data_IF_629736337086
#
_entry.id   IF_629736337086
#
_cell.length_a   1.000
_cell.length_b   1.000
_cell.length_c   1.000
_cell.angle_alpha   90.00
_cell.angle_beta   90.00
_cell.angle_gamma   90.00
#
_symmetry.space_group_name_H-M   'P 1'
#
loop_
_entity.id
_entity.type
_entity.pdbx_description
1 polymer ?
#
# COMPACT_ATOMS: atom_id res chain seq x y z
N UNK A 1 11.45 -32.91 0.27
CA UNK A 1 12.03 -31.55 1.16
C UNK A 1 12.47 -30.65 0.53
N UNK A 2 11.41 -29.63 -0.28
CA UNK A 2 11.89 -28.34 -0.91
C UNK A 2 12.35 -27.27 -0.06
N UNK A 3 13.65 -27.01 0.33
CA UNK A 3 13.73 -26.18 1.14
C UNK A 3 13.89 -25.03 0.80
N UNK A 4 13.32 -23.85 1.54
CA UNK A 4 12.57 -22.79 1.89
C UNK A 4 13.99 -22.09 1.66
N UNK A 5 14.19 -20.73 0.49
CA UNK A 5 15.44 -20.18 0.78
C UNK A 5 15.04 -19.67 2.10
N UNK A 6 16.54 -19.10 3.03
CA UNK A 6 16.25 -18.39 4.12
C UNK A 6 16.04 -17.06 3.69
N UNK A 7 14.95 -16.21 4.61
CA UNK A 7 14.26 -15.05 4.36
C UNK A 7 15.67 -14.36 4.43
N UNK A 8 16.15 -13.72 3.65
CA UNK A 8 17.33 -12.39 3.61
C UNK A 8 15.79 -11.01 3.58
N UNK A 9 16.03 -10.61 4.64
CA UNK A 9 14.62 -9.87 5.29
C UNK A 9 15.33 -8.45 4.25
N UNK A 10 13.98 -8.12 3.39
CA UNK A 10 14.23 -7.05 2.77
C UNK A 10 14.31 -5.95 3.20
N UNK A 11 15.00 -5.01 3.20
CA UNK A 11 15.20 -3.95 3.44
C UNK A 11 13.86 -2.92 3.46
N UNK A 12 13.57 -1.82 4.28
CA UNK A 12 12.24 -1.37 4.27
C UNK A 12 12.40 -0.25 2.79
N UNK A 13 13.43 0.26 2.57
CA UNK A 13 14.00 0.89 1.49
C UNK A 13 13.39 0.15 0.30
N UNK A 14 13.43 -0.83 -0.12
CA UNK A 14 13.55 -1.92 -0.92
C UNK A 14 12.26 -2.32 -0.69
N UNK A 15 11.86 -2.50 -0.16
CA UNK A 15 10.11 -2.55 0.35
C UNK A 15 9.38 -1.65 -0.36
N UNK A 16 10.10 -0.77 -0.16
CA UNK A 16 9.19 0.93 -0.39
C UNK A 16 9.00 1.11 -1.97
N UNK A 17 9.88 0.30 -2.91
CA UNK A 17 10.02 0.57 -4.49
C UNK A 17 9.21 -0.43 -4.63
N UNK A 18 8.87 -1.95 -4.31
CA UNK A 18 8.54 -3.11 -4.86
C UNK A 18 7.18 -2.69 -5.67
N UNK A 19 6.43 -1.45 -5.56
CA UNK A 19 4.66 -1.26 -5.91
C UNK A 19 5.09 -0.33 -7.54
N UNK A 20 6.17 0.11 -7.30
CA UNK A 20 6.42 0.95 -8.60
C UNK A 20 7.24 -0.16 -9.79
N UNK A 21 7.90 -1.11 -8.82
CA UNK A 21 8.48 -2.02 -10.15
C UNK A 21 7.22 -3.36 -11.11
N UNK A 22 6.13 -3.51 -9.72
CA UNK A 22 5.18 -4.26 -10.30
C UNK A 22 4.25 -3.72 -11.30
N UNK A 23 4.10 -2.57 -11.21
CA UNK A 23 3.35 -1.24 -12.09
C UNK A 23 3.74 -1.47 -13.09
N UNK A 24 5.42 -0.78 -13.25
CA UNK A 24 6.05 -0.83 -14.66
C UNK A 24 6.02 -2.06 -14.91
N UNK A 25 6.42 -3.40 -14.72
CA UNK A 25 6.46 -5.01 -15.24
C UNK A 25 5.08 -5.61 -15.84
N UNK A 26 3.53 -4.27 -14.98
CA UNK A 26 2.38 -5.19 -15.42
C UNK A 26 2.36 -4.52 -16.69
N UNK A 27 2.60 -3.08 -16.67
CA UNK A 27 2.68 -2.54 -18.52
C UNK A 27 3.75 -3.34 -19.68
N UNK A 28 4.62 -3.74 -19.02
CA UNK A 28 5.49 -4.68 -19.80
C UNK A 28 4.86 -5.95 -19.88
N UNK A 29 4.32 -6.60 -19.06
CA UNK A 29 3.72 -8.05 -19.31
C UNK A 29 2.06 -7.48 -20.05
N UNK A 30 1.53 -7.12 -20.11
CA UNK A 30 0.48 -6.05 -20.94
C UNK A 30 1.15 -5.73 -22.44
N UNK A 31 2.03 -5.61 -22.64
CA UNK A 31 2.85 -5.34 -23.95
C UNK A 31 3.08 -6.31 -24.55
N UNK A 32 3.12 -7.70 -23.67
CA UNK A 32 3.65 -8.20 -24.46
C UNK A 32 4.98 -8.94 -23.98
N UNK A 33 5.75 -7.87 -23.49
CA UNK A 33 7.37 -7.98 -23.18
C UNK A 33 7.60 -9.26 -22.70
N UNK A 34 8.55 -10.24 -22.92
CA UNK A 34 8.95 -11.32 -22.19
C UNK A 34 9.96 -11.02 -20.86
N UNK A 35 11.20 -9.95 -21.06
CA UNK A 35 12.27 -9.50 -20.75
C UNK A 35 12.49 -7.78 -20.50
N UNK A 36 13.03 -7.50 -19.74
CA UNK A 36 13.35 -6.08 -18.97
C UNK A 36 15.16 -5.95 -18.57
N UNK A 37 15.79 -5.00 -18.88
CA UNK A 37 17.21 -4.99 -18.46
C UNK A 37 16.95 -3.98 -17.15
N UNK A 38 17.88 -3.78 -16.34
CA UNK A 38 17.81 -3.26 -15.10
C UNK A 38 18.12 -1.83 -15.67
N UNK A 39 19.16 -1.29 -16.90
CA UNK A 39 18.70 0.12 -17.12
C UNK A 39 17.47 0.48 -17.63
N UNK A 40 16.14 -0.28 -18.11
CA UNK A 40 14.95 0.26 -18.33
C UNK A 40 14.29 0.10 -16.97
N UNK A 41 14.40 -0.78 -16.13
CA UNK A 41 13.63 -0.75 -14.78
C UNK A 41 14.31 0.43 -14.00
N UNK A 42 15.17 0.97 -14.12
CA UNK A 42 16.42 2.02 -13.48
C UNK A 42 15.79 3.50 -13.92
N UNK A 43 15.78 3.54 -15.46
CA UNK A 43 15.09 4.98 -15.80
C UNK A 43 13.16 4.86 -15.69
N UNK A 44 12.91 4.09 -16.05
CA UNK A 44 11.35 4.38 -15.67
C UNK A 44 11.08 4.21 -14.10
N UNK A 45 11.70 3.94 -13.09
CA UNK A 45 11.64 4.23 -11.83
C UNK A 45 12.45 5.56 -11.21
N UNK A 46 13.07 6.13 -12.00
CA UNK A 46 14.02 7.11 -11.73
C UNK A 46 15.05 6.97 -10.27
N UNK A 47 15.79 5.53 -10.71
CA UNK A 47 16.35 5.22 -9.78
C UNK A 47 17.73 4.83 -10.85
N UNK A 48 19.14 4.29 -10.07
CA UNK A 48 19.88 4.38 -10.43
C UNK A 48 20.13 2.70 -11.12
N UNK A 49 20.96 2.48 -12.22
CA UNK A 49 20.85 0.44 -12.74
C UNK A 49 21.71 -0.25 -11.76
N UNK A 50 22.67 0.24 -10.22
CA UNK A 50 22.74 -0.56 -9.55
C UNK A 50 22.23 -0.41 -8.64
N UNK A 51 21.26 0.16 -8.04
CA UNK A 51 19.91 0.52 -7.21
C UNK A 51 19.50 -1.17 -7.66
N UNK A 52 18.70 -0.72 -8.66
CA UNK A 52 17.71 -1.56 -9.47
C UNK A 52 18.54 -3.12 -9.57
N UNK A 53 19.46 -3.74 -9.76
CA UNK A 53 19.99 -4.61 -9.87
C UNK A 53 20.38 -5.28 -7.76
N UNK A 54 20.23 -4.54 -7.35
CA UNK A 54 20.83 -4.55 -5.83
C UNK A 54 19.48 -5.13 -5.49
N UNK A 55 18.60 -4.56 -5.58
CA UNK A 55 16.46 -4.55 -5.46
C UNK A 55 16.77 -6.26 -5.80
N UNK A 56 16.83 -6.01 -7.16
CA UNK A 56 16.27 -7.79 -7.93
C UNK A 56 17.05 -8.64 -7.35
N UNK A 57 18.44 -8.79 -6.97
CA UNK A 57 19.02 -9.71 -6.10
C UNK A 57 18.71 -10.07 -5.34
N UNK A 58 18.03 -9.00 -4.06
CA UNK A 58 17.39 -9.37 -3.02
C UNK A 58 16.43 -9.85 -3.08
N UNK A 59 15.52 -10.05 -4.47
CA UNK A 59 14.53 -10.62 -4.64
C UNK A 59 14.46 -12.07 -4.78
N UNK A 60 16.18 -12.45 -5.06
CA UNK A 60 16.45 -13.91 -5.22
C UNK A 60 16.41 -13.76 -7.32
N UNK A 61 16.18 -12.95 -7.97
CA UNK A 61 16.28 -13.29 -9.35
C UNK A 61 17.80 -12.68 -10.00
N UNK A 62 18.49 -13.30 -10.60
CA UNK A 62 19.90 -13.06 -11.37
C UNK A 62 19.54 -12.49 -12.63
N UNK A 63 19.70 -11.62 -13.90
CA UNK A 63 19.27 -10.93 -14.62
C UNK A 63 20.40 -12.39 -16.02
N UNK A 64 20.30 -12.56 -16.83
CA UNK A 64 20.62 -12.92 -18.24
C UNK A 64 21.65 -11.90 -18.71
N UNK A 65 23.02 -12.05 -18.41
CA UNK A 65 23.80 -11.41 -19.82
C UNK A 65 22.99 -10.65 -20.85
N UNK A 66 23.21 -9.97 -21.24
CA UNK A 66 22.33 -9.26 -22.80
C UNK A 66 20.80 -9.58 -22.58
N UNK A 67 20.31 -10.36 -22.15
CA UNK A 67 19.15 -10.35 -21.80
C UNK A 67 17.55 -9.68 -20.78
N UNK A 68 18.65 -9.44 -19.58
CA UNK A 68 17.70 -8.82 -18.34
C UNK A 68 16.73 -9.57 -17.69
N UNK A 69 16.18 -9.74 -17.17
CA UNK A 69 14.84 -10.30 -16.04
C UNK A 69 14.20 -10.67 -17.12
N UNK A 70 13.61 -11.97 -16.23
CA UNK A 70 11.77 -12.15 -16.80
C UNK A 70 10.87 -11.16 -16.26
N UNK A 71 10.71 -10.79 -17.12
CA UNK A 71 9.05 -9.68 -16.48
C UNK A 71 8.48 -10.57 -16.11
N UNK A 72 7.57 -11.68 -16.15
CA UNK A 72 6.53 -13.12 -15.78
C UNK A 72 7.34 -13.18 -14.27
N UNK A 73 8.14 -13.78 -14.34
CA UNK A 73 9.13 -13.83 -12.67
C UNK A 73 9.16 -12.81 -12.03
N UNK A 74 9.29 -11.79 -12.29
CA UNK A 74 9.83 -10.76 -11.44
C UNK A 74 8.81 -10.04 -11.01
N UNK A 75 7.61 -9.64 -11.46
CA UNK A 75 6.12 -9.61 -11.46
C UNK A 75 5.55 -10.40 -10.29
N UNK A 76 5.78 -11.84 -10.43
CA UNK A 76 5.16 -12.69 -9.90
C UNK A 76 5.69 -12.80 -8.39
N UNK A 77 7.08 -12.48 -8.23
CA UNK A 77 7.80 -12.91 -7.21
C UNK A 77 7.43 -11.35 -6.29
N UNK A 78 7.34 -9.93 -6.87
CA UNK A 78 6.98 -8.72 -6.26
C UNK A 78 5.61 -9.09 -5.58
N UNK A 79 4.48 -9.66 -7.04
CA UNK A 79 2.86 -9.51 -6.36
C UNK A 79 3.01 -10.13 -5.07
N UNK A 80 3.70 -11.51 -4.84
CA UNK A 80 3.41 -12.20 -4.26
C UNK A 80 4.40 -11.74 -2.80
N UNK A 81 5.09 -10.76 -2.74
CA UNK A 81 5.95 -10.37 -2.05
C UNK A 81 4.95 -9.14 -1.12
N UNK A 82 4.33 -8.27 -1.79
CA UNK A 82 3.13 -7.48 -1.81
C UNK A 82 1.86 -8.19 -0.94
N UNK A 83 1.45 -9.17 -1.29
CA UNK A 83 0.44 -9.74 -1.10
C UNK A 83 -0.63 -9.18 -2.16
N UNK A 84 -0.31 -9.11 -3.22
CA UNK A 84 -1.95 -8.68 -4.20
C UNK A 84 -2.36 -10.03 -4.63
N UNK A 85 -2.13 -11.07 -4.96
CA UNK A 85 -2.73 -12.22 -4.87
C UNK A 85 -3.81 -12.46 -3.89
N UNK A 86 -3.62 -11.70 -2.24
CA UNK A 86 -4.34 -12.48 -1.45
C UNK A 86 -5.86 -11.53 -1.22
N UNK A 87 -6.10 -10.79 -1.90
CA UNK A 87 -7.50 -9.99 -1.45
C UNK A 87 -7.82 -9.41 -0.53
N UNK A 88 -6.80 -8.65 0.25
CA UNK A 88 -6.77 -8.14 1.69
C UNK A 88 -7.75 -7.41 1.98
N UNK A 89 -8.89 -7.46 3.22
CA UNK A 89 -9.85 -6.89 3.42
C UNK A 89 -9.27 -5.46 4.03
N UNK A 90 -9.81 -4.35 3.58
CA UNK A 90 -9.73 -3.28 4.35
C UNK A 90 -10.39 -2.67 4.82
N UNK A 91 -10.66 -1.97 6.08
CA UNK A 91 -11.68 -0.69 6.47
C UNK A 91 -11.28 0.29 6.43
N UNK A 92 -12.28 1.22 6.07
CA UNK A 92 -12.05 2.69 5.73
C UNK A 92 -12.58 3.28 7.08
N UNK A 93 -11.80 4.07 7.44
CA UNK A 93 -12.51 4.99 8.85
C UNK A 93 -12.65 6.49 8.79
N UNK A 94 -14.11 7.36 8.79
CA UNK A 94 -14.12 8.52 8.29
C UNK A 94 -15.05 8.31 6.87
N UNK A 95 -15.87 8.68 6.64
CA UNK A 95 -16.41 9.08 5.81
C UNK A 95 -17.14 10.27 5.44
N UNK A 96 -16.25 10.98 5.24
CA UNK A 96 -15.85 12.48 4.89
C UNK A 96 -15.47 12.85 3.29
N UNK A 97 -14.86 13.98 3.22
CA UNK A 97 -14.76 13.89 1.59
C UNK A 97 -13.31 12.76 0.95
N UNK A 98 -12.46 12.96 2.03
CA UNK A 98 -11.32 12.15 1.50
C UNK A 98 -11.82 11.06 1.51
N UNK A 99 -12.28 10.67 2.44
CA UNK A 99 -12.85 8.93 2.38
C UNK A 99 -13.58 8.43 1.68
N UNK A 100 -14.72 9.25 1.21
CA UNK A 100 -15.73 9.14 0.29
C UNK A 100 -15.01 8.83 -1.25
N UNK A 101 -14.07 10.05 -1.32
CA UNK A 101 -12.64 9.36 -2.83
C UNK A 101 -12.18 8.27 -2.42
N UNK A 102 -11.88 7.53 -1.82
CA UNK A 102 -11.55 6.59 -1.55
C UNK A 102 -12.11 5.25 -1.41
N UNK A 103 -13.26 5.47 -1.36
CA UNK A 103 -14.43 4.71 -1.62
C UNK A 103 -14.31 4.08 -2.74
N UNK A 104 -14.53 5.17 -4.02
CA UNK A 104 -14.60 4.92 -5.21
C UNK A 104 -13.34 5.16 -5.94
N UNK A 105 -11.94 4.58 -5.33
CA UNK A 105 -10.61 4.21 -5.85
C UNK A 105 -10.36 3.22 -6.30
N UNK A 106 -10.64 2.64 -7.59
CA UNK A 106 -10.00 1.35 -8.35
C UNK A 106 -8.70 0.43 -8.19
N UNK A 107 -7.86 1.71 -7.99
CA UNK A 107 -6.56 0.95 -7.69
C UNK A 107 -5.97 0.79 -6.65
N UNK A 108 -7.03 0.11 -5.57
CA UNK A 108 -6.74 -0.40 -4.04
C UNK A 108 -7.14 -1.87 -4.78
N UNK A 109 -8.23 -2.15 -5.17
CA UNK A 109 -8.36 -3.06 -5.56
C UNK A 109 -7.86 -4.09 -6.63
N UNK A 110 -6.98 -2.42 -7.61
CA UNK A 110 -6.24 -3.47 -8.60
C UNK A 110 -4.98 -4.15 -8.04
N UNK A 111 -4.58 -3.77 -6.66
CA UNK A 111 -3.53 -4.31 -6.26
C UNK A 111 -3.66 -4.69 -5.10
N UNK A 112 -4.77 -5.65 -5.20
CA UNK A 112 -5.12 -7.01 -4.19
C UNK A 112 -5.43 -6.14 -2.93
N UNK A 113 -6.03 -5.09 -2.59
CA UNK A 113 -6.52 -4.04 -1.04
C UNK A 113 -8.22 -4.06 -1.54
N UNK A 114 -8.85 -4.33 -0.95
CA UNK A 114 -10.39 -4.41 -1.05
C UNK A 114 -10.74 -3.58 0.32
N UNK A 115 -11.38 -2.48 -0.01
CA UNK A 115 -12.11 -2.15 0.94
C UNK A 115 -13.92 -2.73 0.98
N UNK A 116 -13.70 -3.13 2.88
CA UNK A 116 -14.34 -4.36 2.66
C UNK A 116 -16.19 -3.61 3.33
N UNK A 117 -15.35 -2.66 4.62
CA UNK A 117 -16.03 -1.42 5.30
C UNK A 117 -16.23 -0.72 5.44
N UNK A 118 -16.77 0.20 5.85
CA UNK A 118 -16.29 1.71 5.94
C UNK A 118 -17.24 1.88 7.18
N UNK A 119 -16.59 2.43 8.23
CA UNK A 119 -16.98 3.06 9.42
C UNK A 119 -16.89 4.63 9.67
N UNK A 120 -18.15 5.42 10.24
CA UNK A 120 -17.95 6.66 11.01
C UNK A 120 -18.55 6.82 12.26
N UNK A 121 -17.85 8.00 12.81
CA UNK A 121 -18.93 8.20 14.35
C UNK A 121 -20.49 9.08 14.18
N UNK A 122 -20.54 9.79 13.15
CA UNK A 122 -21.83 10.66 12.66
C UNK A 122 -22.74 9.64 12.81
N UNK A 123 -23.91 10.01 13.14
CA UNK A 123 -25.09 9.79 13.43
C UNK A 123 -25.83 9.51 12.08
N UNK A 124 -25.74 11.04 11.75
CA UNK A 124 -26.42 10.73 10.37
C UNK A 124 -26.08 10.02 9.32
N UNK A 125 -24.56 9.75 9.41
CA UNK A 125 -24.71 8.97 8.69
C UNK A 125 -24.39 7.07 8.55
N UNK A 126 -24.38 6.78 10.01
CA UNK A 126 -24.30 5.59 10.15
C UNK A 126 -25.57 4.94 9.59
N UNK A 127 -25.55 3.79 9.54
CA UNK A 127 -26.67 3.24 8.63
C UNK A 127 -26.91 3.44 7.27
N UNK A 128 -26.20 4.70 5.85
CA UNK A 128 -26.55 5.39 5.28
C UNK A 128 -25.66 4.18 4.01
N UNK A 129 -26.21 4.31 2.99
CA UNK A 129 -25.10 3.87 1.56
C UNK A 129 -24.79 4.55 0.88
N UNK A 130 -23.34 4.34 0.71
CA UNK A 130 -22.34 5.19 0.12
C UNK A 130 -21.73 4.31 -1.03
N UNK A 131 -22.34 4.44 -2.44
CA UNK A 131 -21.98 2.88 -3.23
C UNK A 131 -21.87 1.94 -2.98
N UNK A 132 -21.70 0.97 -2.91
CA UNK A 132 -21.36 -0.46 -2.45
C UNK A 132 -21.47 -0.74 -0.58
N UNK A 133 -21.31 0.38 -0.56
CA UNK A 133 -20.29 0.58 0.90
C UNK A 133 -22.19 0.52 2.07
N UNK A 134 -22.17 -0.10 3.05
CA UNK A 134 -23.24 0.15 4.20
C UNK A 134 -22.32 1.08 5.50
N UNK A 135 -22.55 2.44 6.07
CA UNK A 135 -21.43 3.33 7.09
C UNK A 135 -21.93 1.97 8.36
N UNK A 136 -20.94 2.04 9.04
CA UNK A 136 -21.36 1.15 10.81
C UNK A 136 -21.12 2.30 11.94
N UNK A 137 -21.38 2.05 12.61
CA UNK A 137 -20.78 2.82 13.68
C UNK A 137 -19.27 2.22 13.79
N UNK A 138 -18.50 3.13 14.25
CA UNK A 138 -16.77 2.50 14.54
C UNK A 138 -16.65 2.20 16.01
N UNK A 139 -17.91 2.25 16.83
CA UNK A 139 -18.01 1.11 17.98
C UNK A 139 -18.54 0.02 17.85
N UNK A 140 -19.03 -0.46 17.14
CA UNK A 140 -19.72 -1.89 16.69
C UNK A 140 -18.76 -2.80 15.78
N UNK A 141 -17.44 -2.04 15.73
CA UNK A 141 -16.39 -2.62 14.90
C UNK A 141 -16.38 -3.95 15.47
N UNK A 142 -16.33 -4.89 16.00
CA UNK A 142 -16.23 -5.96 16.37
C UNK A 142 -14.83 -6.78 16.04
N UNK A 143 -14.25 -7.81 17.07
CA UNK A 143 -12.99 -8.31 16.68
C UNK A 143 -13.20 -8.98 16.07
N UNK A 144 -14.61 -9.56 15.51
CA UNK A 144 -14.34 -10.79 14.43
C UNK A 144 -14.23 -10.29 13.36
N UNK A 145 -13.76 -9.58 12.57
CA UNK A 145 -13.10 -9.15 11.19
C UNK A 145 -12.42 -9.68 10.97
N UNK A 146 -11.80 -10.64 9.57
CA UNK A 146 -10.72 -10.86 8.63
C UNK A 146 -9.89 -9.32 8.66
N UNK A 147 -9.92 -8.53 9.03
CA UNK A 147 -9.93 -6.86 8.63
C UNK A 147 -8.07 -7.21 9.22
N UNK A 148 -6.80 -7.35 8.78
CA UNK A 148 -5.67 -6.97 8.97
C UNK A 148 -5.15 -5.25 8.57
N UNK A 149 -5.91 -4.49 7.76
CA UNK A 149 -5.42 -3.49 7.28
C UNK A 149 -6.36 -2.37 7.68
N UNK A 150 -6.21 -1.01 7.82
CA UNK A 150 -6.91 -0.35 8.28
C UNK A 150 -6.57 1.29 7.21
N UNK A 151 -7.65 1.99 7.08
CA UNK A 151 -7.30 3.53 6.43
C UNK A 151 -7.60 4.50 7.10
N UNK A 152 -7.44 5.50 7.70
CA UNK A 152 -8.14 6.49 8.53
C UNK A 152 -7.80 7.82 8.05
N UNK A 153 -8.56 8.63 7.46
CA UNK A 153 -9.00 9.63 7.06
C UNK A 153 -10.24 10.48 8.10
N UNK A 154 -10.24 10.63 9.34
CA UNK A 154 -10.74 11.38 10.48
C UNK A 154 -9.26 12.81 10.63
N UNK A 155 -10.15 13.33 11.53
CA UNK A 155 -9.64 14.63 11.75
C UNK A 155 -8.21 14.64 12.57
N UNK A 156 -7.37 15.10 12.77
CA UNK A 156 -6.30 15.04 13.05
C UNK A 156 -6.64 14.57 14.84
N UNK A 157 -7.91 15.65 15.48
CA UNK A 157 -7.71 15.73 16.80
C UNK A 157 -8.25 14.20 17.53
N UNK A 158 -8.96 13.38 16.75
CA UNK A 158 -9.65 12.00 16.84
C UNK A 158 -8.79 10.79 16.56
N UNK A 159 -7.78 11.36 16.01
CA UNK A 159 -7.21 10.14 14.89
C UNK A 159 -6.72 9.14 15.97
N UNK A 160 -6.18 9.65 16.79
CA UNK A 160 -5.03 8.33 17.97
C UNK A 160 -6.56 7.55 18.89
N UNK A 161 -7.55 8.02 19.11
CA UNK A 161 -8.79 7.30 20.01
C UNK A 161 -8.89 6.55 18.68
N UNK A 162 -9.50 6.66 17.38
CA UNK A 162 -9.21 5.61 16.28
C UNK A 162 -8.57 4.50 15.98
N UNK A 163 -7.01 5.20 15.98
CA UNK A 163 -6.26 4.12 15.99
C UNK A 163 -5.90 3.30 17.60
N UNK A 164 -6.25 3.53 18.78
CA UNK A 164 -6.14 2.92 19.51
C UNK A 164 -7.52 1.81 19.64
N UNK A 165 -8.80 2.38 18.89
CA UNK A 165 -9.83 1.04 18.78
C UNK A 165 -9.81 0.37 17.82
N UNK A 166 -9.15 0.44 16.64
CA UNK A 166 -8.59 -0.30 15.54
C UNK A 166 -7.42 -1.59 16.19
N UNK A 167 -7.05 -0.73 17.06
CA UNK A 167 -5.44 -1.93 17.85
C UNK A 167 -5.77 -2.95 18.58
N UNK A 168 -6.81 -2.24 19.49
CA UNK A 168 -7.87 -3.51 20.11
C UNK A 168 -8.59 -4.26 19.36
N UNK A 169 -9.05 -3.76 18.07
CA UNK A 169 -9.39 -4.41 17.10
C UNK A 169 -9.08 -6.04 16.28
N UNK A 170 -7.42 -5.85 16.50
CA UNK A 170 -6.41 -6.71 16.24
C UNK A 170 -6.26 -5.82 14.27
N UNK A 171 -6.24 -5.04 14.29
CA UNK A 171 -5.99 -4.64 13.50
C UNK A 171 -3.66 -4.30 13.20
N UNK A 172 -3.24 -4.49 12.66
CA UNK A 172 -2.39 -4.77 12.71
C UNK A 172 -0.96 -3.33 11.21
N UNK A 173 -2.13 -3.29 10.29
CA UNK A 173 -1.41 -1.98 9.70
C UNK A 173 -2.01 -1.22 9.46
N UNK A 174 -2.05 0.42 9.35
CA UNK A 174 -2.81 1.38 9.38
C UNK A 174 -1.95 2.08 7.87
N UNK A 175 -3.08 2.79 7.32
CA UNK A 175 -2.73 3.60 6.11
C UNK A 175 -3.05 5.15 6.56
N UNK A 176 -2.33 5.98 7.26
CA UNK A 176 -3.37 7.27 7.88
C UNK A 176 -2.81 8.29 6.96
N UNK A 177 -4.05 9.01 6.59
CA UNK A 177 -3.75 10.74 6.28
C UNK A 177 -4.61 11.65 7.19
N UNK A 178 -4.64 11.30 8.52
CA UNK A 178 -4.85 12.04 8.99
C UNK A 178 -3.39 12.99 9.54
N UNK A 179 -3.90 14.33 9.59
CA UNK A 179 -2.57 15.22 10.39
C UNK A 179 -2.01 15.49 11.05
N UNK A 180 -1.71 14.50 11.72
CA UNK A 180 -1.04 13.86 13.35
C UNK A 180 -0.18 12.65 13.27
N UNK A 181 0.85 12.06 13.90
CA UNK A 181 1.42 11.45 14.12
C UNK A 181 0.86 10.50 15.63
N UNK A 182 0.93 9.00 15.07
CA UNK A 182 -0.31 7.99 15.82
C UNK A 182 0.61 7.48 16.59
N UNK A 183 0.13 7.34 17.87
CA UNK A 183 1.68 6.08 18.74
C UNK A 183 0.62 5.09 18.58
N UNK A 184 1.39 3.90 17.88
CA UNK A 184 1.12 2.50 18.15
C UNK A 184 2.08 1.34 18.94
N UNK A 185 1.68 0.52 18.99
CA UNK A 185 2.52 -0.78 19.65
C UNK A 185 3.68 -1.06 18.27
N UNK A 186 4.57 -2.03 18.75
CA UNK A 186 5.53 -2.58 18.24
C UNK A 186 5.04 -3.39 17.09
N UNK A 187 3.91 -4.15 17.03
CA UNK A 187 3.22 -5.10 16.18
C UNK A 187 2.56 -4.28 15.31
N UNK A 188 2.31 -3.06 15.13
CA UNK A 188 1.56 -2.22 14.66
C UNK A 188 2.54 -1.28 13.28
N UNK A 189 1.92 -1.60 12.34
CA UNK A 189 2.63 -0.91 11.13
C UNK A 189 1.75 0.55 10.77
N UNK A 190 2.45 1.46 10.69
CA UNK A 190 1.54 2.43 10.28
C UNK A 190 2.39 3.58 8.93
N UNK A 191 1.81 3.51 8.08
CA UNK A 191 2.07 4.47 7.27
C UNK A 191 1.66 5.75 6.89
N UNK A 192 2.24 6.81 6.91
CA UNK A 192 1.57 7.99 7.10
C UNK A 192 0.99 8.73 5.51
N UNK A 193 -0.15 9.09 4.87
CA UNK A 193 0.28 9.96 3.84
C UNK A 193 0.15 11.68 4.28
N UNK A 194 1.07 12.51 4.02
CA UNK A 194 0.75 13.75 4.11
C UNK A 194 0.90 14.26 2.28
N UNK A 195 -0.04 14.60 2.47
CA UNK A 195 -0.29 15.26 0.80
C UNK A 195 0.32 16.80 0.57
N UNK A 196 -0.06 17.20 1.40
CA UNK A 196 0.24 18.77 1.65
C UNK A 196 1.89 18.96 1.42
N UNK A 197 1.95 17.79 2.60
CA UNK A 197 3.82 17.90 2.53
C UNK A 197 4.59 17.76 1.11
N UNK A 198 3.80 16.53 0.69
CA UNK A 198 4.36 15.93 -0.77
C UNK A 198 4.22 17.31 -1.81
N UNK A 199 2.86 18.12 -1.40
CA UNK A 199 2.83 19.12 -2.93
C UNK A 199 3.99 20.34 -2.45
N UNK A 200 4.30 20.74 -0.64
CA UNK A 200 5.36 21.23 -0.68
C UNK A 200 6.64 21.30 -1.24
N UNK A 201 7.01 19.94 -1.11
CA UNK A 201 8.23 19.68 -1.46
C UNK A 201 8.08 19.65 -3.21
N UNK A 202 7.25 19.59 -3.93
CA UNK A 202 7.15 19.55 -5.21
C UNK A 202 7.17 20.98 -5.52
N UNK A 203 6.77 21.97 -4.12
CA UNK A 203 7.13 23.54 -5.00
C UNK A 203 8.32 24.09 -4.33
N UNK A 204 8.91 23.58 -4.00
CA UNK A 204 10.43 23.68 -3.35
C UNK A 204 11.42 22.90 -4.98
N UNK A 205 11.50 21.82 -5.20
CA UNK A 205 12.06 20.72 -6.20
C UNK A 205 11.74 22.02 -7.67
N UNK A 206 10.49 22.99 -7.54
CA UNK A 206 9.65 23.56 -9.41
C UNK A 206 10.82 25.01 -8.52
N UNK A 207 10.84 25.19 -8.35
CA UNK A 207 11.35 26.73 -7.44
C UNK A 207 12.98 26.81 -7.63
N UNK A 208 13.67 25.50 -7.18
CA UNK A 208 15.06 25.61 -6.99
C UNK A 208 15.48 24.88 -8.47
N UNK A 209 15.15 24.82 -9.80
CA UNK A 209 15.18 24.49 -11.02
C UNK A 209 15.51 25.85 -12.25
#
# INVERSE_FOLDING_TARGET
MTQQPASKKLSGRTLSRLPQYLHYLETLHAEGLGYVTSAQLATALGCSDALTRKDVAALGHSGRSGQGYSVEALRYTIARILGVTSGRRVLLVGAGNLGAALMSYEGFAERGMNITAVADNDPTKIGQRYGGYTILDIHDIGTDHDMELAIVTVPGEVAQDVTDLLVNAGITGILNFAPRRLHVPEHVHVQTVDLSAELQILAFQRDGA
#
